data_IF_112807241574
#
_entry.id   IF_112807241574
#
_cell.length_a   1.000
_cell.length_b   1.000
_cell.length_c   1.000
_cell.angle_alpha   90.00
_cell.angle_beta   90.00
_cell.angle_gamma   90.00
#
_symmetry.space_group_name_H-M   'P 1'
#
loop_
_entity.id
_entity.type
_entity.pdbx_description
1 polymer ?
#
# COMPACT_ATOMS: atom_id res chain seq x y z
N UNK A 1 9.10 24.12 -13.92
CA UNK A 1 9.34 23.01 -13.77
C UNK A 1 7.47 22.47 -13.37
N UNK A 2 7.31 21.30 -14.43
CA UNK A 2 5.62 20.85 -14.02
C UNK A 2 5.20 20.42 -12.80
N UNK A 3 4.37 21.05 -12.08
CA UNK A 3 4.31 19.74 -10.70
C UNK A 3 4.42 20.40 -9.50
N UNK A 4 4.19 20.01 -8.52
CA UNK A 4 4.50 20.93 -6.74
C UNK A 4 5.25 20.09 -6.46
N UNK A 5 5.66 20.63 -5.47
CA UNK A 5 7.13 19.51 -4.76
C UNK A 5 7.11 20.47 -3.36
N UNK A 6 5.56 20.40 -2.63
CA UNK A 6 5.39 20.53 -1.32
C UNK A 6 5.51 19.48 -0.35
N UNK A 7 6.37 19.35 0.96
CA UNK A 7 6.83 18.54 1.96
C UNK A 7 5.44 17.25 1.78
N UNK A 8 4.31 17.25 1.86
CA UNK A 8 3.57 16.44 1.07
C UNK A 8 3.30 15.67 0.65
N UNK A 9 3.28 16.23 -0.70
CA UNK A 9 3.75 15.40 -1.87
C UNK A 9 5.12 14.97 -2.58
N UNK A 10 5.91 15.12 -1.17
CA UNK A 10 7.35 14.68 -1.48
C UNK A 10 7.07 13.28 -0.69
N UNK A 11 6.67 13.17 0.41
CA UNK A 11 6.39 11.77 1.09
C UNK A 11 5.82 11.13 -0.19
N UNK A 12 4.45 10.97 -0.71
CA UNK A 12 4.11 10.61 -1.86
C UNK A 12 5.01 9.50 -2.73
N UNK A 13 6.29 11.02 -3.16
CA UNK A 13 7.32 10.21 -4.05
C UNK A 13 8.12 9.16 -3.62
N UNK A 14 8.15 9.89 -2.29
CA UNK A 14 8.97 8.67 -1.63
C UNK A 14 8.83 7.54 -1.14
N UNK A 15 7.16 6.97 -1.12
CA UNK A 15 6.15 5.87 -1.28
C UNK A 15 6.50 5.03 -2.32
N UNK A 16 6.30 6.27 -3.57
CA UNK A 16 6.62 5.75 -4.82
C UNK A 16 8.08 4.97 -5.06
N UNK A 17 8.83 5.54 -4.82
CA UNK A 17 10.27 5.35 -4.60
C UNK A 17 10.44 4.10 -4.23
N UNK A 18 10.08 3.99 -3.11
CA UNK A 18 10.07 2.64 -1.62
C UNK A 18 9.28 1.42 -3.00
N UNK A 19 8.27 1.72 -3.66
CA UNK A 19 7.67 0.54 -3.90
C UNK A 19 8.26 0.54 -5.25
N UNK A 20 8.81 1.18 -5.74
CA UNK A 20 9.72 0.70 -7.51
C UNK A 20 11.21 -0.29 -7.10
N UNK A 21 11.15 0.34 -5.93
CA UNK A 21 12.44 -0.67 -5.32
C UNK A 21 11.99 -1.91 -4.66
N UNK A 22 10.96 -1.74 -4.01
CA UNK A 22 10.09 -3.11 -3.67
C UNK A 22 10.43 -4.04 -4.77
N UNK A 23 9.60 -3.62 -5.97
CA UNK A 23 9.43 -4.53 -7.46
C UNK A 23 10.75 -4.95 -7.81
N UNK A 24 11.88 -3.95 -7.56
CA UNK A 24 13.26 -4.80 -7.86
C UNK A 24 13.52 -5.95 -7.61
N UNK A 25 13.63 -5.83 -5.90
CA UNK A 25 13.78 -6.63 -4.60
C UNK A 25 12.55 -7.93 -5.64
N UNK A 26 11.45 -7.46 -5.77
CA UNK A 26 10.83 -8.87 -5.76
C UNK A 26 11.55 -9.61 -7.36
N UNK A 27 11.60 -8.87 -8.25
CA UNK A 27 12.32 -9.65 -9.51
C UNK A 27 13.58 -10.01 -9.40
N UNK A 28 14.22 -9.68 -8.68
CA UNK A 28 15.29 -10.56 -8.20
C UNK A 28 15.68 -10.99 -7.23
N UNK A 29 14.69 -12.02 -6.79
CA UNK A 29 14.12 -13.22 -5.16
C UNK A 29 14.58 -12.68 -4.32
N UNK A 30 14.96 -11.43 -4.02
CA UNK A 30 14.89 -10.52 -3.15
C UNK A 30 13.50 -10.27 -2.04
N UNK A 31 13.08 -11.22 -1.59
CA UNK A 31 11.24 -11.35 -1.31
C UNK A 31 11.57 -10.51 0.51
N UNK A 32 12.04 -10.61 1.08
CA UNK A 32 12.14 -10.12 2.33
C UNK A 32 12.10 -8.96 2.02
N UNK A 33 13.17 -7.67 1.36
CA UNK A 33 13.21 -6.79 0.82
C UNK A 33 12.31 -6.22 0.37
N UNK A 34 11.36 -6.66 -0.77
CA UNK A 34 10.27 -6.33 -1.53
C UNK A 34 9.31 -5.95 -0.34
N UNK A 35 8.72 -6.66 0.63
CA UNK A 35 8.38 -7.06 1.65
C UNK A 35 8.40 -5.84 2.59
N UNK A 36 9.41 -5.78 3.29
CA UNK A 36 9.91 -4.32 3.97
C UNK A 36 9.51 -3.31 3.29
N UNK A 37 9.89 -3.01 1.76
CA UNK A 37 9.60 -2.30 0.82
C UNK A 37 8.14 -1.89 0.89
N UNK A 38 7.29 -2.54 0.68
CA UNK A 38 5.77 -2.66 1.14
C UNK A 38 5.32 -1.81 2.48
N UNK A 39 5.59 -2.58 3.32
CA UNK A 39 5.68 -1.94 4.36
C UNK A 39 5.84 -0.43 4.58
N UNK A 40 7.45 -0.15 4.26
CA UNK A 40 7.76 1.42 4.45
C UNK A 40 6.74 2.37 3.37
N UNK A 41 6.07 1.79 2.55
CA UNK A 41 5.23 2.71 1.50
C UNK A 41 4.03 2.69 1.96
N UNK A 42 3.45 1.69 3.02
CA UNK A 42 2.48 2.16 4.14
C UNK A 42 2.08 3.04 5.49
N UNK A 43 3.77 3.25 5.44
CA UNK A 43 4.45 3.50 6.48
C UNK A 43 3.96 5.11 5.74
N UNK A 44 4.86 5.55 4.73
CA UNK A 44 4.86 6.92 4.14
C UNK A 44 3.48 7.60 3.78
N UNK A 45 2.86 6.51 3.05
CA UNK A 45 1.15 6.82 3.08
C UNK A 45 0.64 7.48 4.33
N UNK A 46 0.86 7.07 5.45
CA UNK A 46 0.06 7.19 6.47
C UNK A 46 0.61 8.37 7.01
N UNK A 47 1.87 9.12 6.58
CA UNK A 47 2.20 10.11 7.34
C UNK A 47 1.80 11.15 6.59
N UNK A 48 1.90 10.87 5.09
CA UNK A 48 1.69 11.89 4.27
C UNK A 48 -0.07 12.72 4.72
N UNK A 49 -1.15 11.83 4.58
CA UNK A 49 -2.44 11.87 4.89
C UNK A 49 -2.44 12.87 6.18
N UNK A 50 -1.56 12.23 7.11
CA UNK A 50 -1.77 13.11 8.76
C UNK A 50 -0.84 14.13 8.06
N UNK A 51 0.36 14.66 7.87
CA UNK A 51 0.55 15.66 7.84
C UNK A 51 -0.18 16.85 6.64
N UNK A 52 -0.82 15.69 5.14
CA UNK A 52 -1.76 16.80 5.18
C UNK A 52 -3.16 17.35 5.29
N UNK A 53 -3.58 17.04 6.42
CA UNK A 53 -4.88 17.01 7.03
C UNK A 53 -3.83 18.33 8.19
N UNK A 54 -2.72 18.14 8.59
CA UNK A 54 -2.44 19.35 9.21
C UNK A 54 -1.74 20.84 8.77
N UNK A 55 -1.80 21.11 7.32
CA UNK A 55 -1.67 22.08 6.44
C UNK A 55 -2.40 22.77 6.65
N UNK A 56 -2.68 23.90 7.46
CA UNK A 56 -3.61 25.02 7.35
C UNK A 56 -3.79 25.71 6.51
N UNK A 57 -2.87 25.91 5.02
CA UNK A 57 -2.59 26.96 4.07
C UNK A 57 -2.05 26.57 3.13
N UNK A 58 -3.30 25.67 2.32
CA UNK A 58 -3.17 24.71 1.09
C UNK A 58 -3.88 25.37 0.27
N UNK A 59 -3.25 25.87 -1.17
CA UNK A 59 -4.15 26.35 -2.04
C UNK A 59 -4.97 24.90 -2.73
N UNK A 60 -6.44 25.39 -2.89
CA UNK A 60 -6.88 24.49 -3.58
C UNK A 60 -6.92 23.23 -4.59
N UNK A 61 -5.40 24.22 -5.78
CA UNK A 61 -5.13 23.37 -6.73
C UNK A 61 -4.24 22.24 -6.11
N UNK A 62 -2.86 22.78 -5.14
CA UNK A 62 -2.19 21.59 -4.79
C UNK A 62 -2.98 20.26 -4.05
N UNK A 63 -4.25 20.85 -3.30
CA UNK A 63 -5.00 19.73 -2.94
C UNK A 63 -5.19 18.64 -3.58
N UNK A 64 -5.85 19.20 -5.02
CA UNK A 64 -6.94 18.43 -5.83
C UNK A 64 -5.25 17.61 -6.44
N UNK A 65 -4.25 18.32 -6.54
CA UNK A 65 -3.25 17.39 -7.47
C UNK A 65 -2.58 16.52 -6.45
N UNK A 66 -2.40 16.81 -5.05
CA UNK A 66 -2.71 15.95 -3.87
C UNK A 66 -2.94 14.79 -4.14
N UNK A 67 -4.54 14.89 -4.30
CA UNK A 67 -5.24 13.22 -4.35
C UNK A 67 -4.94 12.90 -5.19
N UNK A 68 -4.60 13.45 -6.23
CA UNK A 68 -4.18 12.56 -8.18
C UNK A 68 -3.33 11.96 -7.48
N UNK A 69 -2.58 12.80 -7.29
CA UNK A 69 -1.29 11.95 -7.11
C UNK A 69 -0.81 10.80 -6.21
N UNK A 70 -1.74 10.69 -5.20
CA UNK A 70 -1.49 10.00 -3.93
C UNK A 70 -1.92 8.93 -4.61
N UNK A 71 -3.27 8.75 -5.50
CA UNK A 71 -4.04 7.84 -6.01
C UNK A 71 -3.52 7.05 -7.20
N UNK A 72 -2.31 7.46 -7.81
CA UNK A 72 -1.43 7.08 -9.01
C UNK A 72 -0.61 6.32 -7.93
N UNK A 73 0.22 7.20 -7.04
CA UNK A 73 1.47 6.25 -6.36
C UNK A 73 0.92 5.00 -5.64
N UNK A 74 -0.56 4.99 -5.40
CA UNK A 74 -1.32 4.08 -4.38
C UNK A 74 -1.68 2.68 -5.23
N UNK A 75 -2.34 3.09 -6.37
CA UNK A 75 -1.66 1.52 -6.95
C UNK A 75 -1.17 1.32 -7.57
N UNK A 76 0.28 1.54 -7.81
CA UNK A 76 1.81 1.37 -8.04
C UNK A 76 2.30 0.72 -6.19
N UNK A 77 1.76 1.07 -5.84
CA UNK A 77 2.39 0.55 -4.43
C UNK A 77 1.28 -0.11 -3.78
N UNK A 78 0.44 -0.07 -3.59
CA UNK A 78 -0.93 -1.07 -3.05
C UNK A 78 -1.27 -2.18 -3.88
N UNK A 79 -1.38 -1.62 -5.35
CA UNK A 79 -1.99 -2.58 -6.17
C UNK A 79 -1.00 -3.78 -6.76
N UNK A 80 0.07 -3.15 -7.84
CA UNK A 80 1.05 -3.98 -8.70
C UNK A 80 2.05 -4.80 -8.05
N UNK A 81 2.84 -3.56 -6.91
CA UNK A 81 3.88 -4.29 -5.85
C UNK A 81 3.18 -5.51 -5.47
N UNK A 82 2.42 -5.67 -4.84
CA UNK A 82 1.48 -7.19 -4.08
C UNK A 82 1.33 -8.01 -5.13
N UNK A 83 0.96 -7.54 -6.18
CA UNK A 83 0.81 -8.55 -7.46
C UNK A 83 2.17 -9.36 -8.29
N UNK A 84 3.06 -8.39 -7.79
CA UNK A 84 4.26 -8.82 -8.18
C UNK A 84 5.09 -9.71 -6.95
N UNK A 85 5.07 -9.39 -5.87
CA UNK A 85 5.17 -10.11 -4.52
C UNK A 85 4.19 -11.11 -4.25
N UNK A 86 2.81 -11.43 -4.49
CA UNK A 86 2.45 -12.86 -4.87
C UNK A 86 2.80 -13.60 -6.08
N UNK A 87 2.65 -13.06 -7.26
CA UNK A 87 3.20 -13.72 -8.53
C UNK A 87 4.90 -14.36 -8.04
N UNK A 88 5.68 -13.86 -7.74
CA UNK A 88 6.58 -14.40 -7.46
C UNK A 88 6.69 -15.36 -6.41
N UNK A 89 6.26 -15.56 -5.24
CA UNK A 89 5.93 -16.06 -4.00
C UNK A 89 4.48 -17.53 -4.67
N UNK A 90 4.45 -18.00 -5.87
CA UNK A 90 4.19 -18.82 -6.16
C UNK A 90 2.64 -19.28 -6.58
N UNK A 91 1.36 -17.42 -6.58
CA UNK A 91 0.40 -17.62 -7.61
C UNK A 91 0.40 -17.35 -9.05
N UNK A 92 1.78 -18.35 -9.66
CA UNK A 92 1.84 -18.31 -11.20
C UNK A 92 1.10 -18.95 -11.85
N UNK A 93 0.73 -19.65 -11.31
CA UNK A 93 -0.79 -20.86 -12.45
C UNK A 93 -1.85 -19.96 -12.60
N UNK A 94 -3.04 -20.09 -13.58
CA UNK A 94 -3.93 -19.34 -14.34
C UNK A 94 -4.77 -19.09 -13.00
N UNK A 95 -5.51 -19.93 -12.39
CA UNK A 95 -6.01 -19.26 -10.82
C UNK A 95 -5.64 -18.01 -10.55
N UNK A 96 -3.83 -18.18 -9.94
CA UNK A 96 -3.45 -17.31 -8.98
C UNK A 96 -3.39 -16.06 -9.85
N UNK A 97 -3.07 -16.20 -11.23
CA UNK A 97 -2.86 -15.01 -11.88
C UNK A 97 -4.05 -14.00 -11.72
N UNK A 98 -5.44 -15.39 -12.17
CA UNK A 98 -6.81 -14.38 -12.15
C UNK A 98 -7.03 -13.95 -10.92
N UNK A 99 -6.47 -14.20 -9.70
CA UNK A 99 -7.11 -14.20 -8.37
C UNK A 99 -6.50 -12.18 -8.20
N UNK A 100 -4.67 -12.06 -8.83
CA UNK A 100 -4.23 -11.12 -8.70
C UNK A 100 -4.76 -9.89 -9.37
N UNK A 101 -5.03 -10.55 -11.02
CA UNK A 101 -5.96 -9.00 -11.65
C UNK A 101 -6.75 -8.73 -11.13
N UNK A 102 -7.96 -9.58 -10.76
CA UNK A 102 -9.10 -9.30 -9.72
C UNK A 102 -8.81 -8.12 -8.85
N UNK A 103 -7.68 -8.78 -7.68
CA UNK A 103 -6.91 -7.51 -6.82
C UNK A 103 -6.66 -6.74 -7.14
N UNK A 104 -5.77 -6.20 -8.34
CA UNK A 104 -5.14 -5.25 -8.60
C UNK A 104 -6.62 -4.43 -9.24
N UNK A 105 -7.71 -4.71 -9.77
CA UNK A 105 -9.01 -3.65 -10.42
C UNK A 105 -9.37 -3.49 -9.67
N UNK A 106 -9.84 -4.60 -8.15
CA UNK A 106 -10.59 -4.36 -7.33
C UNK A 106 -9.91 -2.73 -6.45
N UNK A 107 -8.70 -2.63 -6.39
CA UNK A 107 -7.79 -1.56 -5.81
C UNK A 107 -8.38 -0.59 -6.70
N UNK A 108 -7.81 -0.60 -8.26
CA UNK A 108 -8.25 1.18 -9.07
C UNK A 108 -9.48 1.14 -8.70
N UNK A 109 -10.69 0.56 -9.22
CA UNK A 109 -12.49 0.68 -9.16
C UNK A 109 -12.26 1.46 -7.55
N UNK A 110 -11.74 1.14 -6.41
CA UNK A 110 -11.63 1.41 -5.08
C UNK A 110 -11.21 3.12 -5.02
N UNK A 111 -10.00 3.34 -5.79
CA UNK A 111 -9.54 4.39 -5.21
C UNK A 111 -10.71 5.21 -6.05
N UNK A 112 -10.49 4.98 -7.54
CA UNK A 112 -11.54 6.04 -8.35
C UNK A 112 -12.99 6.26 -7.95
N UNK A 113 -13.35 5.07 -7.39
CA UNK A 113 -14.47 5.58 -6.38
C UNK A 113 -14.50 6.41 -5.36
N UNK A 114 -13.37 6.00 -4.47
CA UNK A 114 -13.00 7.33 -3.55
C UNK A 114 -12.77 8.63 -4.00
N UNK A 115 -12.29 8.88 -4.86
CA UNK A 115 -11.81 10.10 -5.51
C UNK A 115 -12.33 10.95 -5.59
N UNK A 116 -13.88 10.50 -6.85
CA UNK A 116 -15.06 10.70 -7.52
C UNK A 116 -16.03 11.23 -5.87
N UNK A 117 -16.01 10.42 -5.17
CA UNK A 117 -16.98 10.37 -3.94
C UNK A 117 -16.17 11.87 -2.93
N UNK A 118 -15.18 11.57 -2.89
CA UNK A 118 -14.36 12.58 -2.37
C UNK A 118 -14.46 14.32 -2.76
N UNK A 119 -14.25 14.25 -3.93
CA UNK A 119 -14.64 15.29 -4.48
C UNK A 119 -16.14 15.87 -4.30
N UNK A 120 -16.84 14.74 -4.30
CA UNK A 120 -18.45 15.40 -4.52
C UNK A 120 -18.90 15.26 -2.64
N UNK A 121 -18.12 14.97 -1.71
CA UNK A 121 -17.90 15.11 -0.82
C UNK A 121 -17.64 17.02 0.15
N UNK A 122 -16.77 16.94 -0.88
CA UNK A 122 -15.99 18.67 -1.15
C UNK A 122 -16.99 19.39 -1.11
N UNK A 123 -17.99 19.00 -2.34
CA UNK A 123 -19.05 20.23 -2.51
C UNK A 123 -20.29 20.26 -1.78
N UNK A 124 -20.81 18.96 -0.54
CA UNK A 124 -21.98 19.32 0.08
C UNK A 124 -21.39 19.98 1.27
N UNK A 125 -22.31 20.22 1.87
CA UNK A 125 -22.37 21.51 3.21
C UNK A 125 -21.86 20.33 4.25
N UNK A 126 -20.98 20.79 5.31
CA UNK A 126 -20.74 20.36 6.67
C UNK A 126 -21.31 19.38 7.25
N UNK A 127 -22.66 19.32 7.33
CA UNK A 127 -23.63 18.43 8.44
C UNK A 127 -23.65 17.10 8.24
N UNK A 128 -23.41 16.96 6.38
CA UNK A 128 -23.77 15.21 6.19
C UNK A 128 -22.37 14.52 6.36
N UNK A 129 -21.26 14.82 6.92
CA UNK A 129 -20.02 14.22 6.97
C UNK A 129 -19.95 12.76 7.82
N UNK A 130 -20.85 11.97 8.01
CA UNK A 130 -21.02 11.50 9.36
C UNK A 130 -20.16 9.92 8.79
N UNK A 131 -19.99 9.49 7.38
CA UNK A 131 -19.89 8.22 6.95
C UNK A 131 -18.51 8.01 5.53
N UNK A 132 -17.63 7.21 6.16
CA UNK A 132 -16.52 6.69 5.21
C UNK A 132 -16.87 5.21 4.92
N UNK A 133 -16.98 4.94 3.67
CA UNK A 133 -17.22 3.41 3.31
C UNK A 133 -15.69 2.89 2.80
N UNK A 134 -15.85 1.43 3.14
CA UNK A 134 -14.62 0.07 2.22
C UNK A 134 -13.24 0.42 3.45
N UNK A 135 -12.54 -0.82 3.05
CA UNK A 135 -11.06 -0.83 3.21
C UNK A 135 -9.84 -0.02 2.56
N UNK A 136 -9.17 0.67 3.32
CA UNK A 136 -8.33 1.57 2.62
C UNK A 136 -7.55 0.16 1.43
N UNK A 137 -6.74 0.64 0.20
CA UNK A 137 -5.44 -0.03 -0.17
C UNK A 137 -4.54 -0.05 0.19
N UNK A 138 -4.21 0.71 1.24
CA UNK A 138 -3.41 0.42 1.81
C UNK A 138 -3.36 -0.32 2.94
N UNK A 139 -4.27 -0.89 3.19
CA UNK A 139 -4.52 -2.51 4.33
C UNK A 139 -3.43 -3.40 4.17
N UNK A 140 -2.76 -3.29 2.84
CA UNK A 140 -2.50 -4.76 2.14
C UNK A 140 -0.99 -4.57 2.67
N UNK A 141 -0.74 -3.61 2.91
CA UNK A 141 0.67 -3.15 3.47
C UNK A 141 1.25 -3.70 4.94
N UNK A 142 -0.08 -4.23 5.31
CA UNK A 142 0.00 -4.57 6.75
C UNK A 142 -0.19 -5.75 6.97
N UNK A 143 -1.42 -6.45 5.91
CA UNK A 143 -1.84 -7.74 5.69
C UNK A 143 -1.01 -9.03 4.78
N UNK A 144 -0.77 -8.49 3.99
CA UNK A 144 0.94 -9.59 3.12
C UNK A 144 2.28 -9.28 4.04
N UNK A 145 2.71 -8.68 4.85
CA UNK A 145 3.49 -8.88 5.24
C UNK A 145 3.24 -10.09 6.69
N UNK A 146 1.94 -10.17 7.22
CA UNK A 146 1.61 -10.65 8.28
C UNK A 146 1.81 -12.18 7.74
N UNK A 147 1.18 -11.93 6.80
CA UNK A 147 0.54 -13.61 5.78
C UNK A 147 1.94 -13.94 5.47
N UNK A 148 3.08 -13.08 5.07
CA UNK A 148 4.67 -13.69 4.78
C UNK A 148 5.56 -13.99 6.01
N UNK A 149 5.07 -13.69 7.01
CA UNK A 149 5.75 -13.69 8.37
C UNK A 149 5.15 -15.11 8.45
N UNK A 150 4.06 -15.51 8.50
CA UNK A 150 3.15 -16.58 8.86
C UNK A 150 3.72 -17.99 8.38
N UNK A 151 4.38 -18.07 7.05
CA UNK A 151 4.68 -18.36 6.10
C UNK A 151 5.33 -19.71 6.66
N UNK A 152 6.30 -19.64 7.41
CA UNK A 152 6.70 -20.70 8.71
C UNK A 152 5.86 -21.56 9.36
N UNK A 153 4.78 -20.96 9.49
CA UNK A 153 3.69 -21.91 10.42
C UNK A 153 2.68 -22.50 9.16
N UNK A 154 2.28 -22.23 8.41
CA UNK A 154 1.60 -22.24 7.35
C UNK A 154 1.99 -23.34 6.58
N UNK A 155 3.08 -23.33 5.86
CA UNK A 155 4.19 -24.64 5.74
C UNK A 155 3.44 -25.06 4.02
N UNK A 156 2.82 -25.92 3.93
CA UNK A 156 1.80 -26.62 3.07
C UNK A 156 0.50 -25.80 2.66
N UNK A 157 0.17 -24.87 3.95
CA UNK A 157 -0.84 -23.93 3.39
C UNK A 157 -0.92 -22.70 3.20
N UNK A 158 0.74 -22.80 2.87
CA UNK A 158 0.68 -20.95 2.35
C UNK A 158 0.52 -20.59 1.13
N UNK A 159 0.55 -21.41 -0.05
CA UNK A 159 -0.15 -20.56 -1.25
C UNK A 159 -1.40 -21.05 -1.01
N UNK A 160 -2.42 -21.78 -0.74
CA UNK A 160 -3.91 -21.65 -0.60
C UNK A 160 -4.21 -20.62 0.44
N UNK A 161 -3.62 -20.54 1.34
CA UNK A 161 -3.63 -18.74 2.29
C UNK A 161 -3.85 -17.61 1.88
N UNK A 162 -2.77 -17.40 0.52
CA UNK A 162 -1.97 -16.34 0.41
C UNK A 162 -3.22 -15.94 -1.05
N UNK A 163 -3.76 -17.69 -1.79
CA UNK A 163 -5.51 -17.06 -2.73
C UNK A 163 -6.07 -16.24 -1.97
N UNK A 164 -6.56 -17.45 -0.70
CA UNK A 164 -7.45 -17.23 -0.53
C UNK A 164 -7.34 -15.76 0.24
N UNK A 165 -6.21 -14.86 0.97
CA UNK A 165 -6.43 -13.70 1.17
C UNK A 165 -6.06 -12.94 0.52
N UNK A 166 -5.07 -13.07 -0.80
CA UNK A 166 -5.62 -11.82 -1.81
C UNK A 166 -7.24 -11.96 -2.92
N UNK A 167 -8.17 -12.82 -2.73
CA UNK A 167 -9.07 -12.72 -3.32
C UNK A 167 -10.59 -12.14 -1.89
N UNK A 168 -10.21 -12.32 -0.97
CA UNK A 168 -11.00 -12.08 0.71
C UNK A 168 -10.35 -10.19 0.37
N UNK A 169 -9.25 -10.15 0.54
CA UNK A 169 -8.75 -8.66 0.37
C UNK A 169 -9.24 -7.86 -1.10
N UNK A 170 -9.28 -8.29 -1.99
CA UNK A 170 -9.81 -7.85 -3.15
C UNK A 170 -11.50 -7.61 -3.30
N UNK A 171 -11.76 -8.67 -2.92
CA UNK A 171 -13.00 -8.13 -2.23
C UNK A 171 -13.50 -7.53 -1.34
N UNK A 172 -13.03 -7.21 -0.76
CA UNK A 172 -13.12 -6.04 0.75
C UNK A 172 -12.99 -4.58 0.11
N UNK A 173 -12.32 -4.14 -1.22
CA UNK A 173 -12.02 -3.29 -1.79
C UNK A 173 -13.22 -2.84 -2.76
N UNK A 174 -14.33 -3.98 -2.78
CA UNK A 174 -15.58 -3.77 -3.69
C UNK A 174 -16.46 -3.40 -2.93
N UNK A 175 -16.32 -4.42 -1.55
CA UNK A 175 -18.02 -4.67 -0.56
C UNK A 175 -18.05 -3.14 -0.21
N UNK A 176 -19.01 -2.72 -0.16
CA UNK A 176 -19.79 -1.63 0.64
C UNK A 176 -19.90 -2.33 1.98
N UNK A 177 -18.86 -2.39 2.95
CA UNK A 177 -19.06 -2.38 4.23
C UNK A 177 -18.78 -1.18 4.81
N UNK A 178 -19.74 -1.22 5.51
CA UNK A 178 -19.96 0.44 6.40
C UNK A 178 -18.75 0.21 7.87
N UNK A 179 -17.77 0.36 7.60
CA UNK A 179 -16.21 0.15 8.54
C UNK A 179 -16.54 1.42 9.60
N UNK A 180 -16.78 1.39 10.71
CA UNK A 180 -16.56 2.32 12.22
C UNK A 180 -15.44 2.87 11.97
N UNK A 181 -15.14 4.02 11.68
CA UNK A 181 -13.77 5.19 11.67
C UNK A 181 -13.08 4.75 12.87
N UNK A 182 -11.96 4.05 12.65
CA UNK A 182 -10.85 4.00 13.80
C UNK A 182 -10.69 5.66 14.59
N UNK A 183 -10.72 5.14 16.44
CA UNK A 183 -10.60 6.38 17.02
C UNK A 183 -8.97 6.60 16.59
N UNK A 184 -8.43 8.15 16.71
CA UNK A 184 -7.11 8.43 16.41
C UNK A 184 -5.72 7.36 17.41
N UNK A 185 -6.35 6.83 18.64
CA UNK A 185 -5.61 5.96 19.18
C UNK A 185 -5.29 4.64 18.63
N UNK A 186 -6.70 3.95 17.94
CA UNK A 186 -6.51 3.06 16.92
C UNK A 186 -5.88 3.11 15.95
N UNK A 187 -5.51 3.98 15.29
CA UNK A 187 -5.36 4.49 14.00
C UNK A 187 -3.57 4.44 14.89
N UNK A 188 -3.50 5.07 15.83
CA UNK A 188 -2.23 5.36 16.45
C UNK A 188 -1.67 3.80 16.74
N UNK A 189 -2.09 2.97 16.98
CA UNK A 189 -1.81 1.49 17.45
C UNK A 189 -1.64 1.08 15.90
N UNK A 190 -2.33 0.53 15.02
CA UNK A 190 -2.09 0.31 13.76
C UNK A 190 -0.74 0.60 13.32
N UNK A 191 -0.73 2.10 13.32
CA UNK A 191 0.91 2.70 12.89
C UNK A 191 1.69 1.85 13.71
N UNK A 192 1.97 2.22 14.92
CA UNK A 192 2.78 1.47 15.91
C UNK A 192 3.01 0.65 15.57
N UNK A 193 2.05 -0.47 15.33
CA UNK A 193 2.47 -1.54 15.02
C UNK A 193 3.25 -2.26 13.85
N UNK A 194 3.06 -1.71 12.84
CA UNK A 194 3.52 -1.23 11.68
C UNK A 194 4.60 -0.38 11.81
N UNK A 195 5.03 0.24 12.16
CA UNK A 195 6.29 0.63 12.37
C UNK A 195 7.34 -0.17 13.24
N UNK A 196 6.48 -0.78 14.63
CA UNK A 196 7.42 -1.89 15.01
C UNK A 196 7.58 -3.07 14.15
N UNK A 197 6.96 -3.71 13.40
CA UNK A 197 6.89 -4.39 12.26
C UNK A 197 8.41 -4.00 11.27
N UNK A 198 8.14 -3.00 10.59
CA UNK A 198 9.10 -2.41 9.74
C UNK A 198 10.50 -2.24 10.48
N UNK A 199 10.76 -1.82 11.56
CA UNK A 199 11.56 -1.90 12.68
C UNK A 199 12.45 -2.95 12.73
N UNK A 200 11.85 -4.23 13.21
CA UNK A 200 11.90 -5.66 13.45
C UNK A 200 12.55 -6.25 12.01
N UNK A 201 11.69 -5.95 10.78
CA UNK A 201 12.47 -6.30 10.02
C UNK A 201 13.54 -5.74 9.22
N UNK A 202 13.75 -4.34 9.63
CA UNK A 202 15.48 -3.64 9.39
C UNK A 202 16.18 -4.23 10.36
N UNK A 203 16.09 -4.60 11.42
CA UNK A 203 16.69 -4.71 12.48
C UNK A 203 17.35 -6.55 11.62
N UNK A 204 16.37 -7.35 11.42
CA UNK A 204 16.65 -9.02 11.34
C UNK A 204 16.88 -8.96 9.97
N UNK A 205 16.82 -8.48 9.04
CA UNK A 205 17.30 -8.74 7.88
C UNK A 205 18.57 -7.91 7.64
N UNK A 206 19.63 -9.22 7.26
CA UNK A 206 20.75 -8.66 7.08
C UNK A 206 21.25 -8.04 5.74
N UNK A 207 21.31 -6.63 5.91
CA UNK A 207 20.91 -5.89 4.98
C UNK A 207 22.50 -6.06 3.89
N UNK A 208 23.63 -6.91 4.73
CA UNK A 208 24.66 -6.52 3.93
C UNK A 208 24.72 -7.96 1.99
N UNK A 209 23.24 -8.78 1.84
CA UNK A 209 22.87 -8.45 0.59
C UNK A 209 22.44 -7.36 -0.09
N UNK A 210 21.69 -6.44 0.19
CA UNK A 210 21.11 -5.82 -0.38
C UNK A 210 22.15 -4.77 -1.25
N UNK A 211 23.53 -4.51 -0.52
CA UNK A 211 24.77 -3.57 -1.00
C UNK A 211 25.61 -4.87 -1.75
N UNK A 212 25.08 -5.92 -2.01
CA UNK A 212 26.09 -6.73 -3.01
C UNK A 212 25.05 -6.62 -4.26
N UNK A 213 24.52 -5.80 -4.56
CA UNK A 213 23.92 -5.40 -5.66
C UNK A 213 25.07 -5.29 -6.53
N UNK A 214 25.44 -6.69 -7.48
CA UNK A 214 26.48 -6.72 -8.38
C UNK A 214 26.71 -5.98 -9.86
N UNK A 215 26.76 -5.26 -9.39
CA UNK A 215 27.82 -3.53 -10.83
C UNK A 215 27.64 -4.48 -11.86
N UNK A 216 28.48 -5.55 -11.72
CA UNK A 216 29.65 -6.48 -12.97
C UNK A 216 28.50 -7.28 -13.59
N UNK A 217 27.21 -7.09 -13.39
CA UNK A 217 26.10 -8.24 -14.39
C UNK A 217 25.82 -7.20 -15.40
N UNK A 218 26.01 -6.05 -15.37
CA UNK A 218 25.55 -4.54 -16.15
C UNK A 218 26.89 -4.26 -17.51
N UNK A 219 28.00 -5.22 -16.93
CA UNK A 219 28.89 -4.46 -18.13
C UNK A 219 28.95 -5.95 -19.03
#
# INVERSE_FOLDING_TARGET
>A
MIGFYDYTVVLTYLSLASGIIGMFCTFTGHMHWSIFCLALCGLFDTFDGKVARMKKNRTEEQKHFGIQIDSLCDIVCFGVLPVAICYHSGMNSLPGAAILIFYCLAGLIRLAYFNVMEEKRQQETAENRKYYQGLPITSIAAILPLIHISAALLQRHFLPVLHVGMLITGGLFILNFKFRKPNNKELAAIIAVVAVVVLYMAVYYKWGGMFRWNWKSLT
#
